data_IF_539173804060
#
_entry.id   IF_539173804060
#
_cell.length_a   1.000
_cell.length_b   1.000
_cell.length_c   1.000
_cell.angle_alpha   90.00
_cell.angle_beta   90.00
_cell.angle_gamma   90.00
#
_symmetry.space_group_name_H-M   'P 1'
#
loop_
_entity.id
_entity.type
_entity.pdbx_description
1 polymer ?
#
# COMPACT_ATOMS: atom_id res chain seq x y z
N UNK A 1 5.23 -51.10 9.30
CA UNK A 1 5.15 -50.24 7.93
C UNK A 1 5.88 -50.41 6.66
N UNK A 2 5.87 -51.94 5.59
CA UNK A 2 6.40 -52.14 4.89
C UNK A 2 7.36 -50.74 4.04
N UNK A 3 8.08 -51.12 3.53
CA UNK A 3 9.32 -50.29 2.63
C UNK A 3 8.32 -50.79 1.07
N UNK A 4 8.37 -49.88 0.13
CA UNK A 4 7.81 -49.64 -0.73
C UNK A 4 8.64 -50.70 -2.08
N UNK A 5 7.84 -51.55 -2.25
CA UNK A 5 8.41 -52.61 -3.12
C UNK A 5 9.38 -51.83 -4.43
N UNK A 6 10.46 -52.24 -5.36
CA UNK A 6 10.97 -51.51 -5.96
C UNK A 6 9.92 -51.17 -7.41
N UNK A 7 9.11 -51.90 -7.78
CA UNK A 7 8.20 -51.46 -8.81
C UNK A 7 7.13 -50.35 -8.57
N UNK A 8 7.10 -49.93 -7.13
CA UNK A 8 6.10 -49.20 -6.46
C UNK A 8 7.13 -47.90 -6.44
N UNK A 9 8.29 -47.64 -6.30
CA UNK A 9 9.17 -46.82 -6.13
C UNK A 9 9.37 -46.58 -8.31
N UNK A 10 9.65 -47.06 -8.78
CA UNK A 10 10.18 -46.71 -10.36
C UNK A 10 8.15 -46.07 -11.16
N UNK A 11 7.04 -46.34 -10.13
CA UNK A 11 6.18 -45.88 -10.58
C UNK A 11 5.70 -44.76 -10.15
N UNK A 12 6.42 -44.27 -8.55
CA UNK A 12 6.19 -43.32 -8.74
C UNK A 12 7.12 -42.06 -8.80
N UNK A 13 8.00 -43.04 -9.43
CA UNK A 13 9.40 -41.56 -10.00
C UNK A 13 8.51 -41.32 -11.30
N UNK A 14 8.20 -42.04 -12.00
CA UNK A 14 7.63 -41.84 -13.11
C UNK A 14 6.28 -40.82 -13.00
N UNK A 15 5.53 -41.11 -12.12
CA UNK A 15 4.60 -40.17 -11.97
C UNK A 15 4.97 -39.18 -11.55
N UNK A 16 5.92 -38.89 -10.59
CA UNK A 16 6.50 -37.28 -10.59
C UNK A 16 7.52 -37.13 -11.40
N UNK A 17 7.93 -37.71 -12.26
CA UNK A 17 8.57 -36.98 -14.08
C UNK A 17 7.14 -36.44 -14.77
N UNK A 18 6.54 -37.26 -14.46
CA UNK A 18 5.24 -36.36 -15.28
C UNK A 18 4.75 -35.31 -15.09
N UNK A 19 4.78 -35.20 -13.53
CA UNK A 19 4.15 -33.80 -12.71
C UNK A 19 5.05 -32.71 -12.96
N UNK A 20 6.60 -32.94 -12.99
CA UNK A 20 7.07 -32.30 -13.06
C UNK A 20 7.54 -31.83 -14.66
N UNK A 21 7.33 -32.48 -15.11
CA UNK A 21 7.00 -31.85 -17.10
C UNK A 21 5.54 -31.06 -17.21
N UNK A 22 4.57 -31.48 -16.43
CA UNK A 22 3.41 -31.00 -16.59
C UNK A 22 3.29 -29.22 -15.79
N UNK A 23 4.21 -29.47 -14.74
CA UNK A 23 4.64 -28.40 -13.95
C UNK A 23 5.27 -27.14 -15.08
N UNK A 24 6.60 -27.68 -15.41
CA UNK A 24 7.72 -26.87 -16.42
C UNK A 24 6.67 -26.58 -17.85
N UNK A 25 5.93 -27.38 -18.33
CA UNK A 25 4.95 -26.87 -19.53
C UNK A 25 4.08 -25.72 -18.69
N UNK A 26 3.61 -25.86 -17.41
CA UNK A 26 2.57 -24.46 -17.29
C UNK A 26 3.30 -23.14 -16.92
N UNK A 27 4.49 -23.22 -16.85
CA UNK A 27 5.61 -22.59 -15.92
C UNK A 27 5.88 -21.47 -17.57
N UNK A 28 6.24 -21.68 -18.49
CA UNK A 28 6.39 -21.82 -20.18
C UNK A 28 5.10 -20.98 -20.39
N UNK A 29 3.96 -21.71 -20.45
CA UNK A 29 3.37 -20.93 -20.84
C UNK A 29 2.69 -19.31 -19.92
N UNK A 30 2.66 -19.98 -18.85
CA UNK A 30 2.68 -18.66 -17.61
C UNK A 30 3.81 -17.22 -17.85
N UNK A 31 5.22 -17.67 -18.28
CA UNK A 31 6.26 -16.52 -18.88
C UNK A 31 6.10 -16.05 -19.82
N UNK A 32 5.49 -17.16 -21.27
CA UNK A 32 5.05 -16.50 -22.10
C UNK A 32 4.06 -15.75 -22.58
N UNK A 33 2.90 -15.55 -21.94
CA UNK A 33 1.77 -14.95 -21.57
C UNK A 33 2.39 -13.41 -20.67
N UNK A 34 2.75 -13.33 -19.82
CA UNK A 34 3.37 -12.32 -19.22
C UNK A 34 4.19 -11.59 -19.93
N UNK A 35 5.45 -12.18 -21.11
CA UNK A 35 5.63 -11.85 -22.13
C UNK A 35 4.68 -10.61 -23.40
N UNK A 36 3.97 -11.38 -23.54
CA UNK A 36 2.78 -10.88 -24.40
C UNK A 36 2.20 -9.95 -23.58
N UNK A 37 2.08 -9.53 -22.23
CA UNK A 37 1.22 -8.81 -21.31
C UNK A 37 2.36 -7.67 -21.40
N UNK A 38 3.61 -7.49 -21.30
CA UNK A 38 4.80 -6.48 -21.26
C UNK A 38 5.01 -6.48 -22.39
N UNK A 39 4.67 -6.63 -23.60
CA UNK A 39 4.76 -6.31 -24.77
C UNK A 39 3.54 -5.67 -25.25
N UNK A 40 2.42 -5.79 -25.12
CA UNK A 40 0.56 -4.88 -24.74
C UNK A 40 0.75 -3.46 -23.81
N UNK A 41 1.19 -3.36 -22.71
CA UNK A 41 2.23 -2.63 -21.73
C UNK A 41 2.88 -1.44 -22.58
N UNK A 42 4.33 -1.88 -23.27
CA UNK A 42 5.27 -1.25 -24.17
C UNK A 42 4.59 -0.69 -25.23
N UNK A 43 3.51 -1.13 -26.11
CA UNK A 43 3.27 -0.96 -27.21
C UNK A 43 2.23 0.55 -26.85
N UNK A 44 2.68 1.23 -28.21
CA UNK A 44 2.22 2.99 -28.51
C UNK A 44 0.07 2.79 -28.07
N UNK A 45 -0.10 1.55 -28.77
CA UNK A 45 -1.66 1.55 -28.44
C UNK A 45 -1.80 1.64 -26.81
N UNK A 46 -1.24 1.01 -25.72
CA UNK A 46 -1.82 1.34 -24.41
C UNK A 46 -1.74 3.16 -24.02
N UNK A 47 -0.68 3.87 -24.82
CA UNK A 47 -1.29 5.32 -24.33
C UNK A 47 -2.50 6.07 -25.41
N UNK A 48 -2.88 5.08 -26.29
CA UNK A 48 -3.81 4.99 -27.12
C UNK A 48 -4.92 5.06 -26.71
N UNK A 49 -4.93 4.29 -26.08
CA UNK A 49 -6.36 3.72 -24.62
C UNK A 49 -6.53 4.81 -23.68
N UNK A 50 -5.32 5.19 -22.99
CA UNK A 50 -5.21 6.29 -21.96
C UNK A 50 -5.96 7.96 -22.44
N UNK A 51 -5.82 7.80 -23.99
CA UNK A 51 -6.50 8.95 -24.88
C UNK A 51 -7.78 8.40 -25.44
N UNK A 52 -8.19 7.46 -25.38
CA UNK A 52 -9.61 7.01 -25.62
C UNK A 52 -10.42 7.06 -24.38
N UNK A 53 -10.01 7.11 -23.26
CA UNK A 53 -10.34 6.35 -22.00
C UNK A 53 -10.73 8.25 -21.91
N UNK A 54 -9.77 9.34 -22.05
CA UNK A 54 -9.81 10.84 -21.79
C UNK A 54 -10.76 11.22 -22.53
N UNK A 55 -11.04 10.88 -23.80
CA UNK A 55 -12.05 11.13 -25.04
C UNK A 55 -13.52 10.81 -24.91
N UNK A 56 -13.17 9.33 -23.83
CA UNK A 56 -14.81 8.81 -23.30
C UNK A 56 -15.34 9.45 -22.35
N UNK A 57 -15.03 10.26 -21.64
CA UNK A 57 -15.18 11.01 -20.25
C UNK A 57 -15.57 12.20 -20.58
N UNK A 58 -14.74 13.02 -22.06
CA UNK A 58 -14.62 14.38 -22.46
C UNK A 58 -16.35 14.39 -23.12
N UNK A 59 -16.92 13.12 -24.18
CA UNK A 59 -17.64 13.17 -25.45
C UNK A 59 -19.25 12.00 -24.81
N UNK A 60 -18.58 11.20 -23.69
CA UNK A 60 -20.10 10.24 -23.76
C UNK A 60 -20.58 10.68 -22.62
N UNK A 61 -20.12 11.22 -21.54
CA UNK A 61 -20.44 11.44 -20.27
C UNK A 61 -21.66 12.18 -20.15
N UNK A 62 -21.48 13.85 -21.30
CA UNK A 62 -22.43 14.52 -21.06
C UNK A 62 -23.84 13.87 -21.26
N UNK A 63 -23.75 12.90 -22.42
CA UNK A 63 -25.17 12.14 -22.50
C UNK A 63 -25.58 11.55 -21.59
N UNK A 64 -24.74 10.74 -20.80
CA UNK A 64 -25.34 9.96 -19.47
C UNK A 64 -25.61 10.44 -18.13
N UNK A 65 -25.09 12.61 -18.45
CA UNK A 65 -25.68 12.83 -17.55
C UNK A 65 -27.90 13.59 -17.38
N UNK A 66 -27.84 12.71 -18.72
CA UNK A 66 -29.67 13.13 -19.14
C UNK A 66 -30.33 11.91 -18.43
N UNK A 67 -29.57 11.28 -17.62
CA UNK A 67 -30.36 10.22 -17.09
C UNK A 67 -30.29 9.88 -16.01
N UNK A 68 -30.11 10.95 -14.92
CA UNK A 68 -30.44 11.75 -13.70
C UNK A 68 -29.32 10.71 -12.69
N UNK A 69 -28.70 10.45 -13.05
CA UNK A 69 -27.28 10.10 -12.04
C UNK A 69 -25.95 10.98 -12.24
N UNK A 70 -26.13 12.00 -11.53
CA UNK A 70 -24.63 12.83 -11.08
C UNK A 70 -24.19 12.78 -10.23
N UNK A 71 -22.67 12.51 -10.16
CA UNK A 71 -21.62 12.32 -8.92
C UNK A 71 -20.79 13.81 -9.71
N UNK A 72 -20.64 14.03 -7.60
CA UNK A 72 -19.33 15.40 -8.04
C UNK A 72 -18.27 14.86 -8.39
N UNK A 73 -18.20 15.86 -9.82
CA UNK A 73 -16.68 15.48 -10.41
C UNK A 73 -15.67 16.95 -10.52
N UNK A 74 -14.42 16.49 -9.60
CA UNK A 74 -13.96 17.62 -9.59
C UNK A 74 -12.64 17.41 -10.83
N UNK A 75 -12.47 18.16 -11.59
CA UNK A 75 -11.33 18.04 -12.50
C UNK A 75 -9.86 17.52 -11.84
N UNK A 76 -9.11 16.55 -12.21
CA UNK A 76 -7.98 16.30 -12.23
C UNK A 76 -6.66 17.77 -12.66
N UNK A 77 -5.94 17.59 -11.89
CA UNK A 77 -5.17 19.21 -12.01
C UNK A 77 -3.95 18.41 -13.45
N UNK A 78 -3.91 19.13 -14.20
CA UNK A 78 -2.76 18.62 -14.85
C UNK A 78 -1.27 18.38 -14.35
N UNK A 79 -0.25 17.49 -14.59
CA UNK A 79 0.89 17.40 -14.09
C UNK A 79 1.31 18.57 -15.10
N UNK A 80 2.49 19.17 -13.72
CA UNK A 80 3.79 20.45 -14.10
C UNK A 80 4.75 19.87 -15.19
N UNK A 81 4.71 20.87 -16.63
CA UNK A 81 5.97 20.48 -17.49
C UNK A 81 7.21 19.87 -16.73
N UNK A 82 7.91 18.98 -16.98
CA UNK A 82 9.06 18.14 -16.79
C UNK A 82 10.21 19.35 -17.12
N UNK A 83 10.56 20.28 -16.42
CA UNK A 83 12.02 21.26 -16.47
C UNK A 83 13.09 20.24 -15.67
N UNK A 84 13.69 20.41 -17.04
CA UNK A 84 14.94 19.80 -16.57
C UNK A 84 16.35 20.22 -15.84
N UNK A 85 16.08 21.46 -14.89
CA UNK A 85 16.55 21.80 -13.78
C UNK A 85 16.44 21.29 -12.58
N UNK A 86 17.53 21.01 -12.21
CA UNK A 86 17.30 20.18 -10.47
C UNK A 86 16.43 21.36 -9.46
N UNK A 87 15.31 20.74 -8.52
CA UNK A 87 14.99 21.54 -7.68
C UNK A 87 15.93 22.46 -6.68
N UNK A 88 15.64 23.18 -6.09
CA UNK A 88 16.20 23.56 -5.42
C UNK A 88 16.06 23.33 -4.25
N UNK A 89 16.41 22.35 -3.55
CA UNK A 89 16.09 21.85 -2.18
C UNK A 89 16.27 22.47 -0.80
N UNK A 90 15.83 22.87 -0.59
CA UNK A 90 16.06 24.15 0.73
C UNK A 90 17.16 23.55 1.38
N UNK A 91 18.01 23.97 2.61
CA UNK A 91 18.85 23.83 3.34
C UNK A 91 17.95 23.43 4.22
N UNK A 92 18.17 21.90 5.14
CA UNK A 92 17.84 21.39 6.14
C UNK A 92 17.70 22.47 7.26
N UNK A 93 16.04 22.56 7.73
CA UNK A 93 15.69 23.27 8.94
C UNK A 93 16.49 23.18 10.37
N UNK A 94 16.73 24.08 11.23
CA UNK A 94 17.56 24.24 11.84
C UNK A 94 17.00 23.05 13.35
N UNK A 95 17.09 22.04 13.76
CA UNK A 95 16.64 21.11 14.87
C UNK A 95 15.97 19.51 14.18
N UNK A 96 16.08 19.99 12.86
CA UNK A 96 15.28 18.82 11.59
C UNK A 96 16.13 17.72 11.44
N UNK A 97 15.58 16.72 11.37
CA UNK A 97 16.78 16.19 10.54
C UNK A 97 16.21 15.44 9.05
N UNK A 98 16.61 14.99 8.35
CA UNK A 98 16.31 14.61 6.93
C UNK A 98 15.48 13.35 6.77
N UNK A 99 15.08 12.57 5.89
CA UNK A 99 14.40 11.66 5.90
C UNK A 99 14.59 11.30 4.25
N UNK A 100 15.16 9.95 4.10
CA UNK A 100 15.33 9.30 2.61
C UNK A 100 14.59 7.74 2.95
N UNK A 101 13.23 8.27 2.16
CA UNK A 101 12.75 7.12 2.21
C UNK A 101 12.96 5.63 0.61
N UNK A 102 13.08 4.83 0.75
CA UNK A 102 12.99 3.95 -0.22
C UNK A 102 11.65 3.24 0.07
N UNK A 103 10.61 3.81 -1.12
CA UNK A 103 9.66 3.30 -1.17
C UNK A 103 8.60 2.09 -1.54
N UNK A 104 7.64 1.96 -1.41
CA UNK A 104 7.32 0.59 -1.95
C UNK A 104 5.95 1.00 -2.79
N UNK A 105 5.76 2.55 -3.56
CA UNK A 105 4.99 2.81 -4.54
C UNK A 105 5.67 4.40 -5.07
N UNK A 106 5.01 4.56 -6.17
CA UNK A 106 5.12 6.14 -6.54
C UNK A 106 4.49 7.27 -5.96
N UNK A 107 4.85 8.42 -5.02
CA UNK A 107 4.16 9.15 -4.71
C UNK A 107 2.90 9.47 -4.64
N UNK A 108 2.73 9.82 -6.25
CA UNK A 108 0.99 10.01 -6.97
C UNK A 108 0.75 8.72 -7.16
N UNK A 109 0.87 7.65 -6.69
CA UNK A 109 0.32 6.39 -6.80
C UNK A 109 -0.61 6.36 -5.86
N UNK A 110 -0.84 5.83 -4.73
CA UNK A 110 -2.06 5.57 -3.77
C UNK A 110 -1.52 6.51 -2.50
N UNK A 111 -2.31 7.68 -2.27
CA UNK A 111 -2.58 8.28 -1.17
C UNK A 111 -2.65 7.03 0.17
N UNK A 112 -0.92 6.50 1.01
CA UNK A 112 -1.29 5.23 2.04
C UNK A 112 -0.40 5.83 3.46
N UNK A 113 -0.49 4.87 4.08
CA UNK A 113 0.38 4.93 5.32
C UNK A 113 1.84 5.98 4.39
N UNK A 114 2.46 4.90 3.94
CA UNK A 114 3.99 6.04 3.76
C UNK A 114 3.34 7.68 3.26
N UNK A 115 2.80 7.88 2.78
CA UNK A 115 2.84 9.49 1.99
C UNK A 115 1.65 10.10 3.28
N UNK A 116 1.07 9.38 3.98
CA UNK A 116 0.23 9.91 5.12
C UNK A 116 0.98 10.52 6.20
N UNK A 117 1.83 9.93 6.72
CA UNK A 117 3.26 9.56 7.68
C UNK A 117 4.36 10.40 7.05
N UNK A 118 5.02 10.67 5.75
CA UNK A 118 5.97 11.19 5.62
C UNK A 118 5.31 12.87 5.42
N UNK A 119 4.14 12.96 4.88
CA UNK A 119 3.62 14.04 4.79
C UNK A 119 3.52 14.92 6.09
N UNK A 120 2.84 14.03 7.64
CA UNK A 120 2.95 14.91 8.77
C UNK A 120 4.69 15.21 9.19
N UNK A 121 6.09 14.08 8.65
CA UNK A 121 7.14 14.71 8.93
C UNK A 121 7.31 16.24 7.95
N UNK A 122 6.97 16.00 7.26
CA UNK A 122 7.53 17.60 6.43
C UNK A 122 6.67 18.50 6.70
N UNK A 123 4.92 18.55 6.97
CA UNK A 123 4.84 19.89 7.80
C UNK A 123 5.26 19.87 9.28
N UNK A 124 6.11 19.27 10.09
CA UNK A 124 7.03 19.40 11.07
C UNK A 124 8.09 20.30 10.56
N UNK A 125 8.53 19.90 9.43
CA UNK A 125 9.97 20.89 9.15
C UNK A 125 10.89 20.24 8.54
N UNK A 126 10.79 18.32 8.59
CA UNK A 126 11.84 17.67 8.10
C UNK A 126 11.15 17.81 6.43
N UNK A 127 12.99 17.38 6.24
CA UNK A 127 13.09 17.41 4.73
C UNK A 127 12.90 15.92 4.30
N UNK A 128 11.84 15.32 3.18
CA UNK A 128 11.69 14.01 3.14
C UNK A 128 12.13 13.86 1.37
N UNK A 129 12.98 12.91 0.98
CA UNK A 129 13.33 12.81 -0.02
C UNK A 129 13.12 10.92 -0.23
N UNK A 130 11.67 11.20 -1.04
CA UNK A 130 10.93 10.07 -1.22
C UNK A 130 11.81 9.09 -2.58
N UNK A 131 12.26 7.89 -2.57
CA UNK A 131 13.18 7.42 -3.73
C UNK A 131 11.62 6.39 -4.26
N UNK A 132 11.83 7.12 -5.75
CA UNK A 132 10.49 6.29 -6.91
C UNK A 132 11.48 5.12 -7.07
N UNK A 133 9.89 4.09 -7.38
CA UNK A 133 10.46 2.93 -7.90
C UNK A 133 10.42 2.64 -9.26
N UNK A 134 10.79 3.89 -10.33
CA UNK A 134 10.75 4.43 -11.27
C UNK A 134 12.27 4.60 -11.41
N UNK A 135 12.68 3.68 -12.56
CA UNK A 135 14.44 4.22 -12.59
C UNK A 135 14.93 4.95 -14.13
N UNK A 136 15.71 5.76 -14.05
CA UNK A 136 16.03 6.12 -15.52
C UNK A 136 17.25 5.75 -16.22
N UNK A 137 17.29 5.26 -17.19
CA UNK A 137 18.57 4.58 -18.26
C UNK A 137 19.64 5.36 -18.44
N UNK A 138 18.96 6.69 -18.01
CA UNK A 138 20.17 8.03 -18.92
C UNK A 138 20.31 9.39 -17.99
N UNK A 139 20.72 9.85 -18.31
CA UNK A 139 21.06 11.10 -17.41
C UNK A 139 21.67 11.42 -16.02
N UNK A 140 21.50 12.69 -15.08
CA UNK A 140 21.84 12.43 -13.99
C UNK A 140 21.89 11.28 -13.06
N UNK A 141 22.69 11.28 -11.76
CA UNK A 141 22.67 9.76 -11.23
C UNK A 141 21.46 10.10 -10.46
N UNK A 142 20.81 11.13 -10.38
CA UNK A 142 19.34 11.13 -9.33
C UNK A 142 18.93 12.54 -9.91
N UNK A 143 17.53 12.64 -9.83
CA UNK A 143 16.29 13.70 -10.02
C UNK A 143 15.41 13.94 -9.49
N UNK A 144 14.55 15.06 -9.24
CA UNK A 144 13.78 15.11 -8.04
C UNK A 144 12.61 16.31 -8.52
N UNK A 145 10.98 15.44 -8.38
CA UNK A 145 10.50 16.80 -8.28
C UNK A 145 9.44 16.58 -7.12
N UNK A 146 9.68 18.13 -6.47
CA UNK A 146 8.76 18.36 -5.27
C UNK A 146 7.24 18.51 -5.81
N UNK A 147 6.62 17.29 -4.69
CA UNK A 147 5.03 17.24 -4.37
C UNK A 147 4.80 17.55 -3.84
N UNK A 148 4.98 18.26 -2.70
CA UNK A 148 4.45 19.00 -1.47
C UNK A 148 5.74 19.64 -1.11
N UNK A 149 5.30 21.01 0.00
CA UNK A 149 6.59 21.63 0.21
C UNK A 149 7.16 20.61 1.15
N UNK A 150 8.46 20.12 1.26
CA UNK A 150 8.96 20.13 2.16
C UNK A 150 8.94 17.98 1.50
N UNK A 151 8.89 17.62 0.42
CA UNK A 151 8.76 16.44 -0.08
C UNK A 151 9.12 16.15 -1.63
N UNK A 152 10.17 15.75 -2.09
CA UNK A 152 10.73 15.39 -2.89
C UNK A 152 10.60 13.84 -3.47
N UNK A 153 9.98 13.59 -4.52
CA UNK A 153 10.13 12.44 -5.26
C UNK A 153 11.06 12.31 -5.74
N UNK A 154 12.37 11.15 -5.91
CA UNK A 154 13.19 11.50 -6.13
C UNK A 154 13.65 9.93 -7.21
N UNK A 155 14.01 10.07 -8.31
CA UNK A 155 14.23 9.32 -9.34
C UNK A 155 15.76 9.16 -9.24
N UNK A 156 15.89 7.76 -9.11
CA UNK A 156 17.60 7.50 -9.21
C UNK A 156 17.89 7.14 -10.71
N UNK A 157 19.41 7.00 -11.22
CA UNK A 157 19.70 6.67 -12.51
C UNK A 157 19.64 4.88 -12.55
N UNK A 158 19.09 4.04 -13.04
CA UNK A 158 19.22 2.80 -13.15
C UNK A 158 18.71 1.84 -14.18
N UNK A 159 18.66 0.75 -14.31
CA UNK A 159 18.46 -0.41 -14.86
C UNK A 159 16.74 -0.84 -14.51
N UNK A 160 16.25 -0.93 -15.73
CA UNK A 160 14.63 -0.93 -15.14
C UNK A 160 14.70 -2.86 -15.19
N UNK A 161 14.12 -2.71 -13.52
CA UNK A 161 13.67 -3.84 -12.34
C UNK A 161 12.75 -3.40 -11.80
N UNK A 162 12.06 -4.86 -11.94
CA UNK A 162 10.76 -5.01 -11.03
C UNK A 162 11.01 -4.66 -9.28
N UNK A 163 10.89 -4.18 -8.54
CA UNK A 163 11.15 -4.18 -7.48
C UNK A 163 10.31 -4.98 -6.80
N UNK A 164 9.54 -5.91 -7.07
CA UNK A 164 8.18 -6.27 -6.45
C UNK A 164 8.90 -8.01 -6.86
N UNK A 165 9.49 -8.37 -7.37
CA UNK A 165 10.02 -9.87 -7.67
C UNK A 165 11.87 -9.59 -8.28
N UNK A 166 12.24 -8.80 -8.59
CA UNK A 166 13.63 -9.04 -8.75
C UNK A 166 14.24 -8.51 -7.27
N UNK A 167 15.50 -9.35 -6.80
CA UNK A 167 16.49 -9.17 -6.22
C UNK A 167 17.17 -8.43 -6.41
N UNK A 168 17.64 -6.86 -5.62
CA UNK A 168 19.00 -6.17 -6.18
C UNK A 168 20.24 -7.11 -6.25
N UNK A 169 20.81 -7.07 -7.36
CA UNK A 169 21.79 -7.27 -7.50
C UNK A 169 23.17 -6.14 -7.39
N UNK A 170 24.46 -6.88 -7.50
CA UNK A 170 25.66 -6.04 -7.26
C UNK A 170 25.65 -4.77 -8.12
N UNK A 171 25.18 -5.61 -9.38
CA UNK A 171 25.60 -3.78 -10.37
C UNK A 171 24.73 -3.03 -10.32
N UNK A 172 23.64 -3.42 -9.96
CA UNK A 172 22.24 -2.38 -9.73
C UNK A 172 22.37 -1.99 -8.87
N UNK A 173 22.91 -2.40 -7.73
CA UNK A 173 22.89 -1.61 -6.36
C UNK A 173 23.90 -0.67 -6.33
N UNK A 174 25.03 -0.94 -7.20
CA UNK A 174 26.48 -0.05 -7.18
C UNK A 174 26.09 1.26 -8.25
N UNK A 175 24.87 1.30 -8.83
CA UNK A 175 24.42 1.99 -10.04
C UNK A 175 23.50 3.12 -9.24
N UNK A 176 22.67 2.17 -8.62
CA UNK A 176 21.19 3.23 -7.60
C UNK A 176 22.55 3.79 -6.28
N UNK A 177 23.53 3.44 -5.78
CA UNK A 177 24.25 3.87 -4.77
C UNK A 177 25.12 4.58 -5.15
N UNK A 178 25.54 5.17 -6.58
CA UNK A 178 26.02 6.24 -7.28
C UNK A 178 25.22 7.68 -6.84
N UNK A 179 23.95 6.97 -7.12
CA UNK A 179 22.58 8.41 -6.66
C UNK A 179 22.41 8.69 -5.73
N UNK A 180 22.63 8.00 -4.69
CA UNK A 180 22.19 7.88 -3.23
C UNK A 180 23.25 8.90 -2.81
N UNK A 181 24.63 8.51 -3.11
CA UNK A 181 25.80 9.25 -2.78
C UNK A 181 26.01 10.92 -3.69
N UNK A 182 25.56 10.79 -4.67
CA UNK A 182 25.24 12.20 -5.77
C UNK A 182 24.37 13.11 -4.96
N UNK A 183 22.97 12.54 -4.37
CA UNK A 183 22.25 12.86 -3.72
C UNK A 183 22.41 13.59 -2.46
N UNK A 184 22.89 12.78 -1.89
CA UNK A 184 23.68 13.54 -0.47
C UNK A 184 25.16 14.64 -0.36
N UNK A 185 25.35 14.57 -1.43
CA UNK A 185 26.69 15.65 -1.83
C UNK A 185 25.40 17.19 -1.87
N UNK A 186 24.73 16.85 -3.23
CA UNK A 186 23.66 17.70 -3.53
C UNK A 186 22.97 18.25 -2.62
N UNK A 187 22.37 17.84 -1.96
CA UNK A 187 21.24 18.64 -1.08
C UNK A 187 22.17 18.96 0.14
N UNK A 188 23.12 18.52 0.57
CA UNK A 188 23.81 18.44 1.79
C UNK A 188 22.81 17.37 2.99
N UNK A 189 22.97 16.10 2.50
CA UNK A 189 21.98 15.40 3.99
C UNK A 189 23.15 14.87 5.07
N UNK A 190 23.18 15.42 5.80
CA UNK A 190 23.78 15.17 7.12
C UNK A 190 23.82 14.02 7.54
N UNK A 191 24.75 14.19 8.95
CA UNK A 191 24.51 13.23 10.01
C UNK A 191 23.06 12.74 10.59
N UNK A 192 22.53 13.75 10.99
CA UNK A 192 21.21 13.68 10.98
C UNK A 192 20.26 13.63 9.80
N UNK A 193 20.62 11.87 9.00
CA UNK A 193 19.39 11.79 8.56
C UNK A 193 18.99 10.22 8.69
N UNK A 194 17.44 9.72 8.77
CA UNK A 194 16.92 8.72 8.85
C UNK A 194 16.24 8.31 7.48
N UNK A 195 17.04 6.89 7.39
CA UNK A 195 16.06 6.09 6.40
C UNK A 195 14.78 4.71 6.31
N UNK A 196 14.39 5.48 5.93
CA UNK A 196 12.70 4.81 5.85
C UNK A 196 12.98 3.80 4.65
N UNK A 197 12.85 2.87 5.02
CA UNK A 197 12.46 1.34 4.09
C UNK A 197 11.54 0.68 4.18
N UNK A 198 10.59 0.67 3.07
CA UNK A 198 8.80 0.03 2.88
C UNK A 198 9.27 -1.29 2.01
N UNK A 199 10.02 -1.46 1.74
CA UNK A 199 10.12 -2.74 0.57
C UNK A 199 11.66 -3.20 1.04
N UNK A 200 11.82 -4.24 1.17
CA UNK A 200 12.96 -5.58 1.61
C UNK A 200 13.97 -5.45 -0.01
N UNK A 201 13.66 -5.00 -1.26
CA UNK A 201 14.33 -4.66 -2.26
C UNK A 201 15.67 -3.78 -2.26
N UNK A 202 15.27 -2.52 -0.81
CA UNK A 202 16.07 -1.64 -1.03
C UNK A 202 16.96 -2.02 -0.01
N UNK A 203 17.10 -3.27 0.84
CA UNK A 203 17.74 -3.47 1.70
C UNK A 203 19.23 -3.58 2.12
N UNK A 204 19.52 -4.01 0.71
CA UNK A 204 21.08 -4.07 0.26
C UNK A 204 21.54 -2.92 -0.02
N UNK A 205 21.04 -1.55 -0.55
CA UNK A 205 21.15 -0.10 -0.81
C UNK A 205 21.37 0.35 0.48
N UNK A 206 20.17 0.19 1.50
CA UNK A 206 20.36 0.70 2.73
C UNK A 206 21.39 0.69 3.50
N UNK A 207 21.50 -0.80 3.64
CA UNK A 207 22.35 -1.30 4.18
C UNK A 207 24.06 -0.37 3.64
N UNK A 208 24.28 -0.70 2.55
CA UNK A 208 25.43 0.61 1.88
C UNK A 208 25.70 1.94 2.62
N UNK A 209 24.49 2.26 2.51
CA UNK A 209 24.37 3.94 2.95
C UNK A 209 24.31 4.22 4.26
N UNK A 210 23.72 3.02 5.24
CA UNK A 210 24.13 3.18 6.53
C UNK A 210 25.81 2.88 6.86
N UNK A 211 26.29 1.87 6.38
CA UNK A 211 28.23 1.56 6.16
C UNK A 211 28.26 3.24 5.81
N UNK A 212 28.22 3.32 4.82
CA UNK A 212 28.58 5.05 4.81
C UNK A 212 28.47 5.93 5.22
N UNK A 213 27.38 6.15 5.70
CA UNK A 213 26.96 7.38 6.26
C UNK A 213 26.39 7.65 7.31
N UNK A 214 27.01 6.43 7.76
CA UNK A 214 26.38 6.38 9.60
C UNK A 214 24.18 6.21 9.58
N UNK A 215 23.50 5.88 8.67
CA UNK A 215 22.26 6.46 8.94
C UNK A 215 21.52 5.58 9.00
N UNK A 216 20.62 5.61 10.49
CA UNK A 216 19.97 4.86 11.11
C UNK A 216 18.75 4.01 9.60
N UNK A 217 18.55 2.74 9.88
CA UNK A 217 17.45 1.77 8.85
C UNK A 217 16.65 1.92 10.17
N UNK A 218 15.41 2.45 9.47
CA UNK A 218 13.98 2.26 10.21
C UNK A 218 13.32 1.05 9.13
N UNK A 219 12.94 -0.03 9.16
CA UNK A 219 12.67 -0.84 8.75
C UNK A 219 10.09 -0.85 8.91
N UNK A 220 10.07 -0.69 7.86
CA UNK A 220 8.43 0.24 8.18
C UNK A 220 7.24 -1.34 7.38
N UNK A 221 7.84 -2.75 8.27
CA UNK A 221 7.11 -3.87 7.58
C UNK A 221 5.51 -3.83 7.39
N UNK A 222 4.95 -3.37 6.78
CA UNK A 222 3.59 -3.30 6.42
C UNK A 222 2.54 -4.40 5.76
N UNK A 223 3.39 -5.06 5.07
CA UNK A 223 2.83 -6.47 4.71
C UNK A 223 3.52 -7.76 4.77
N UNK A 224 2.55 -8.73 5.18
CA UNK A 224 3.49 -10.70 4.82
C UNK A 224 3.80 -10.53 3.49
N UNK A 225 5.39 -9.65 3.31
CA UNK A 225 5.65 -10.30 1.76
C UNK A 225 5.30 -11.72 1.28
N UNK A 226 5.78 -12.51 2.48
CA UNK A 226 5.75 -13.98 2.16
C UNK A 226 4.15 -14.67 1.63
N UNK A 227 3.56 -13.64 1.51
CA UNK A 227 1.61 -13.99 1.57
C UNK A 227 1.42 -13.59 -0.27
N UNK A 228 2.12 -12.84 -0.91
CA UNK A 228 2.11 -12.25 -1.94
C UNK A 228 2.95 -13.93 -3.16
N UNK A 229 1.76 -13.92 -4.23
CA UNK A 229 1.69 -14.62 -4.92
C UNK A 229 2.91 -14.84 -6.08
N UNK A 230 3.28 -13.13 -6.30
CA UNK A 230 4.43 -12.49 -7.32
C UNK A 230 5.84 -12.75 -6.63
N UNK A 231 5.71 -12.66 -4.63
CA UNK A 231 7.02 -12.88 -4.25
C UNK A 231 8.26 -13.91 -4.47
N UNK A 232 9.38 -13.60 -5.02
CA UNK A 232 10.46 -14.43 -4.86
C UNK A 232 10.78 -14.75 -4.07
N UNK A 233 11.55 -16.06 -3.14
CA UNK A 233 12.38 -15.96 -2.07
C UNK A 233 13.68 -15.58 -1.82
N UNK A 234 14.31 -14.94 -3.06
CA UNK A 234 14.98 -13.89 -2.56
C UNK A 234 14.56 -12.65 -2.25
N UNK A 235 13.33 -12.15 -2.09
CA UNK A 235 12.81 -10.86 -1.76
C UNK A 235 12.65 -11.30 -0.02
N UNK A 236 12.25 -12.52 -0.28
CA UNK A 236 12.23 -13.42 1.32
C UNK A 236 13.24 -13.01 2.03
N UNK A 237 14.52 -13.48 1.62
CA UNK A 237 15.66 -13.16 2.25
C UNK A 237 16.16 -12.11 2.81
N UNK A 238 15.68 -11.52 1.77
CA UNK A 238 16.14 -10.05 1.80
C UNK A 238 15.55 -9.47 3.22
N UNK A 239 14.10 -9.40 3.10
CA UNK A 239 13.14 -9.11 4.30
C UNK A 239 13.73 -9.89 5.77
N UNK A 240 14.21 -10.88 5.76
CA UNK A 240 14.78 -11.75 7.07
C UNK A 240 16.05 -10.60 7.35
N UNK A 241 17.01 -10.49 6.48
CA UNK A 241 18.07 -9.77 6.70
C UNK A 241 17.77 -8.50 6.99
N UNK A 242 16.73 -7.67 6.43
CA UNK A 242 16.32 -6.48 6.50
C UNK A 242 15.65 -6.39 8.16
N UNK A 243 15.05 -7.55 8.68
CA UNK A 243 14.57 -7.49 9.73
C UNK A 243 15.37 -7.68 10.73
N UNK A 244 16.55 -8.21 10.63
CA UNK A 244 17.47 -8.70 11.81
C UNK A 244 18.77 -7.68 11.74
N UNK A 245 19.04 -6.50 10.42
CA UNK A 245 19.68 -5.54 10.63
C UNK A 245 19.46 -4.28 10.79
N UNK A 246 17.71 -3.88 11.06
CA UNK A 246 17.67 -2.74 10.76
C UNK A 246 17.69 -2.40 12.39
N UNK A 247 18.17 -0.83 12.75
CA UNK A 247 17.91 -0.26 13.65
C UNK A 247 16.51 0.04 14.57
N UNK A 248 15.97 0.31 13.97
CA UNK A 248 14.71 0.06 14.08
C UNK A 248 13.69 -1.00 13.59
N UNK A 249 12.65 -1.80 13.96
CA UNK A 249 11.27 -2.59 12.89
C UNK A 249 10.14 -1.99 13.63
N UNK A 250 9.64 -1.60 13.04
CA UNK A 250 8.13 -1.03 12.71
C UNK A 250 7.08 -2.14 12.31
N UNK A 251 6.03 -2.44 12.15
CA UNK A 251 4.67 -3.27 11.94
C UNK A 251 3.22 -2.69 12.35
N UNK A 252 2.75 -3.14 11.61
CA UNK A 252 1.06 -2.36 11.81
C UNK A 252 0.20 -3.42 11.99
N UNK A 253 0.87 -4.39 12.41
CA UNK A 253 -0.52 -5.71 13.31
C UNK A 253 0.03 -6.64 14.32
N UNK A 254 -0.65 -7.25 14.72
CA UNK A 254 -0.44 -8.00 15.77
C UNK A 254 0.68 -9.70 14.92
N UNK A 255 -0.11 -9.63 14.29
CA UNK A 255 0.59 -10.79 13.23
C UNK A 255 2.27 -10.53 12.45
N UNK A 256 2.11 -9.42 12.34
CA UNK A 256 3.71 -9.03 11.51
C UNK A 256 4.47 -9.17 12.60
N UNK A 257 4.30 -8.16 13.73
CA UNK A 257 4.81 -8.83 14.94
C UNK A 257 5.66 -9.97 15.05
N UNK A 258 4.74 -10.79 15.22
CA UNK A 258 4.78 -12.01 15.65
C UNK A 258 5.62 -12.55 14.67
N UNK A 259 5.61 -11.86 13.11
CA UNK A 259 6.43 -12.25 11.97
C UNK A 259 7.72 -11.51 12.47
N UNK A 260 8.14 -10.42 12.58
CA UNK A 260 9.44 -10.02 12.94
C UNK A 260 10.09 -10.12 14.40
N UNK A 261 9.14 -10.90 15.37
CA UNK A 261 10.08 -11.51 16.42
C UNK A 261 10.57 -12.84 16.16
N UNK A 262 10.86 -13.71 15.24
CA UNK A 262 11.19 -14.42 15.01
C UNK A 262 12.74 -13.94 14.88
N UNK A 263 12.84 -12.84 14.11
CA UNK A 263 14.65 -12.64 13.43
C UNK A 263 14.73 -11.41 14.78
N UNK A 264 14.49 -10.79 15.80
CA UNK A 264 14.81 -9.80 16.48
C UNK A 264 13.93 -10.12 18.20
N UNK A 265 14.16 -8.94 18.87
CA UNK A 265 13.95 -8.92 20.21
C UNK A 265 12.93 -7.59 20.03
N UNK A 266 13.31 -6.99 19.77
CA UNK A 266 12.41 -5.75 19.95
C UNK A 266 11.76 -5.62 18.62
N UNK A 267 10.37 -5.00 18.72
CA UNK A 267 9.56 -4.82 17.58
C UNK A 267 8.50 -3.71 18.13
N UNK A 268 8.51 -2.22 17.13
CA UNK A 268 7.34 -1.54 17.32
C UNK A 268 6.31 -1.34 17.04
N UNK A 269 5.06 -1.80 17.41
CA UNK A 269 3.69 -1.69 16.70
C UNK A 269 2.78 -0.39 16.63
N UNK A 270 3.08 0.05 15.18
CA UNK A 270 2.46 1.47 14.97
C UNK A 270 1.01 0.38 14.06
N UNK A 271 0.24 1.13 14.19
CA UNK A 271 -0.87 0.24 13.49
C UNK A 271 -1.12 1.28 12.52
N UNK A 272 -1.80 1.11 11.36
CA UNK A 272 -3.00 2.22 10.35
C UNK A 272 -3.84 3.08 11.76
N UNK A 273 -3.45 4.41 10.67
CA UNK A 273 -4.79 5.50 11.19
C UNK A 273 -5.66 5.72 10.15
N UNK A 274 -6.29 7.18 10.27
CA UNK A 274 -6.83 7.87 9.19
C UNK A 274 -6.71 9.45 9.39
N UNK A 275 -6.99 10.37 8.37
CA UNK A 275 -6.92 11.41 8.84
C UNK A 275 -8.57 12.06 8.68
N UNK A 276 -8.54 11.67 10.05
CA UNK A 276 -10.10 11.53 11.04
C UNK A 276 -11.08 12.88 10.28
N UNK A 277 -10.42 14.41 10.30
CA UNK A 277 -11.11 15.45 9.55
C UNK A 277 -11.36 15.57 8.28
N UNK A 278 -10.79 14.80 7.24
CA UNK A 278 -10.92 14.55 6.19
C UNK A 278 -12.29 13.26 6.01
N UNK A 279 -12.07 12.78 6.54
CA UNK A 279 -13.25 11.79 6.51
C UNK A 279 -15.04 11.72 7.36
N UNK A 280 -14.72 12.58 8.60
CA UNK A 280 -15.74 13.13 9.19
C UNK A 280 -16.36 14.20 8.49
N UNK A 281 -15.94 14.65 8.26
CA UNK A 281 -16.80 16.10 7.41
C UNK A 281 -17.25 16.02 6.12
N UNK A 282 -17.21 14.98 5.61
CA UNK A 282 -18.22 14.26 3.99
C UNK A 282 -19.53 14.79 4.18
N UNK A 283 -19.88 15.72 2.95
CA UNK A 283 -21.29 15.70 2.65
C UNK A 283 -22.32 14.76 2.81
N UNK A 284 -23.47 14.78 3.71
CA UNK A 284 -24.25 14.20 3.58
C UNK A 284 -25.35 13.95 1.69
N UNK A 285 -25.24 12.72 1.77
CA UNK A 285 -25.68 12.45 0.43
C UNK A 285 -26.73 12.20 -0.05
N UNK A 286 -27.43 12.78 -1.25
CA UNK A 286 -29.13 12.66 -0.94
C UNK A 286 -29.69 11.34 -0.61
N UNK A 287 -30.47 11.00 -0.18
CA UNK A 287 -31.77 10.24 0.00
C UNK A 287 -31.27 8.92 -1.04
N UNK A 288 -31.03 7.84 -1.07
CA UNK A 288 -31.37 6.65 -1.85
C UNK A 288 -32.33 6.11 -1.45
N UNK A 289 -32.58 5.50 -2.91
CA UNK A 289 -34.28 4.82 -2.65
C UNK A 289 -33.64 3.50 -3.07
N UNK A 290 -32.84 2.59 -2.92
CA UNK A 290 -32.89 1.55 -2.55
C UNK A 290 -31.00 1.40 -1.71
N UNK A 291 -31.24 0.50 -0.13
CA UNK A 291 -29.36 0.69 0.27
C UNK A 291 -28.71 0.67 -0.74
N UNK A 292 -27.19 0.96 -0.20
CA UNK A 292 -25.87 1.20 -0.82
C UNK A 292 -25.32 0.12 -0.44
N UNK A 293 -24.61 -0.40 -0.61
CA UNK A 293 -23.66 -1.25 0.07
C UNK A 293 -21.97 -0.72 -0.56
N UNK A 294 -21.42 -0.42 0.06
CA UNK A 294 -20.19 -0.21 -0.29
C UNK A 294 -18.72 -0.77 0.08
N UNK A 295 -18.03 -0.22 -1.15
CA UNK A 295 -16.31 -0.93 -1.18
C UNK A 295 -15.85 0.10 -1.46
N UNK A 296 -14.34 0.44 -0.91
CA UNK A 296 -13.38 1.58 -1.88
C UNK A 296 -12.21 0.70 -1.38
N UNK A 297 -10.99 0.94 -2.55
CA UNK A 297 -9.76 0.38 -2.35
C UNK A 297 -9.82 -1.26 -3.61
N UNK A 298 -8.49 -1.14 -3.47
CA UNK A 298 -8.01 -2.33 -4.38
C UNK A 298 -8.68 -3.33 -4.28
N UNK A 299 -9.29 -3.64 -5.78
CA UNK A 299 -10.03 -4.87 -5.97
C UNK A 299 -9.00 -5.62 -6.72
N UNK A 300 -8.81 -6.81 -6.09
CA UNK A 300 -7.38 -7.31 -6.31
C UNK A 300 -7.34 -8.97 -5.94
N UNK A 301 -6.67 -10.08 -6.01
CA UNK A 301 -6.56 -11.02 -5.66
C UNK A 301 -7.23 -11.80 -4.16
N UNK A 302 -6.47 -10.49 -3.42
CA UNK A 302 -7.27 -10.65 -1.84
C UNK A 302 -9.04 -10.46 -1.77
N UNK A 303 -9.21 -10.23 -2.95
CA UNK A 303 -10.96 -9.36 -2.68
C UNK A 303 -11.56 -10.58 -3.12
N UNK A 304 -12.75 -11.00 -2.43
CA UNK A 304 -13.76 -11.96 -2.52
C UNK A 304 -14.87 -11.62 -3.18
N UNK A 305 -14.52 -11.61 -4.74
CA UNK A 305 -15.98 -11.36 -5.81
C UNK A 305 -16.53 -12.36 -5.75
N UNK A 306 -16.51 -13.87 -5.43
CA UNK A 306 -17.25 -14.83 -5.40
C UNK A 306 -18.74 -13.99 -3.84
N UNK A 307 -18.59 -14.26 -2.74
CA UNK A 307 -19.29 -13.86 -1.96
C UNK A 307 -19.86 -12.32 -2.06
N UNK A 308 -19.30 -11.31 -2.78
CA UNK A 308 -20.07 -10.49 -3.38
C UNK A 308 -21.36 -10.52 -4.51
N UNK A 309 -20.93 -11.46 -5.44
CA UNK A 309 -22.03 -11.46 -6.29
C UNK A 309 -23.20 -12.09 -5.72
N UNK A 310 -22.82 -13.57 -4.97
CA UNK A 310 -23.73 -14.41 -4.26
C UNK A 310 -24.61 -13.12 -3.61
N UNK A 311 -24.01 -11.87 -2.52
CA UNK A 311 -24.68 -11.09 -1.71
C UNK A 311 -25.89 -10.18 -3.13
N UNK A 312 -25.38 -9.94 -4.23
CA UNK A 312 -25.84 -8.89 -4.91
C UNK A 312 -27.19 -9.54 -5.72
N UNK A 313 -26.95 -11.27 -5.71
CA UNK A 313 -27.58 -12.30 -6.46
C UNK A 313 -28.91 -12.09 -5.25
N UNK A 314 -28.88 -12.33 -4.27
CA UNK A 314 -29.42 -12.67 -2.88
C UNK A 314 -30.83 -11.35 -2.91
N UNK A 315 -30.21 -10.27 -2.94
CA UNK A 315 -30.55 -9.01 -2.32
C UNK A 315 -30.47 -8.15 -4.04
N UNK A 316 -31.38 -8.28 -4.88
CA UNK A 316 -31.63 -7.59 -5.96
C UNK A 316 -32.03 -6.10 -5.70
N UNK A 317 -32.69 -6.06 -4.10
CA UNK A 317 -32.92 -4.43 -3.66
C UNK A 317 -32.06 -3.71 -3.25
N UNK A 318 -30.60 -4.27 -3.32
CA UNK A 318 -29.45 -3.92 -2.75
C UNK A 318 -28.75 -3.34 -4.06
N UNK A 319 -28.22 -2.04 -3.82
CA UNK A 319 -26.84 -1.74 -4.99
C UNK A 319 -25.82 -1.54 -4.04
N UNK A 320 -24.80 -2.42 -4.71
CA UNK A 320 -23.39 -2.71 -4.68
C UNK A 320 -22.43 -1.40 -5.56
N UNK A 321 -21.74 -0.67 -4.42
CA UNK A 321 -20.85 0.27 -4.96
C UNK A 321 -19.37 -0.15 -4.66
N UNK A 322 -18.72 -0.38 -5.48
CA UNK A 322 -16.95 -0.96 -5.75
C UNK A 322 -16.00 -0.30 -6.17
N UNK A 323 -15.95 0.64 -5.36
CA UNK A 323 -14.71 1.75 -6.14
C UNK A 323 -13.32 1.24 -6.04
N UNK A 324 -12.52 1.45 -7.12
CA UNK A 324 -10.89 0.53 -7.27
C UNK A 324 -10.51 0.52 -7.93
N UNK A 325 -9.63 -0.03 -8.35
CA UNK A 325 -8.81 -0.54 -9.23
C UNK A 325 -9.14 -1.72 -9.25
N UNK A 326 -9.11 -2.20 -10.41
CA UNK A 326 -9.63 -3.93 -10.37
C UNK A 326 -8.10 -4.84 -11.16
N UNK A 327 -7.23 -4.53 -10.93
CA UNK A 327 -6.29 -5.43 -11.69
C UNK A 327 -6.21 -6.87 -10.58
N UNK A 328 -5.46 -7.37 -11.46
CA UNK A 328 -5.46 -8.90 -10.97
C UNK A 328 -6.90 -9.70 -10.41
N UNK A 329 -7.84 -8.80 -10.42
CA UNK A 329 -9.04 -9.45 -9.65
C UNK A 329 -9.95 -10.39 -10.61
N UNK A 330 -10.56 -11.28 -10.40
CA UNK A 330 -11.71 -11.78 -11.19
C UNK A 330 -12.93 -11.06 -11.12
N UNK A 331 -13.27 -10.53 -11.49
CA UNK A 331 -14.98 -9.34 -11.54
C UNK A 331 -15.70 -10.22 -12.64
N UNK A 332 -15.59 -10.97 -13.40
CA UNK A 332 -16.39 -11.41 -14.50
C UNK A 332 -18.19 -11.46 -14.04
N UNK A 333 -18.30 -12.08 -12.90
CA UNK A 333 -19.34 -12.18 -12.56
C UNK A 333 -19.93 -11.11 -11.93
N UNK A 334 -19.49 -10.11 -11.32
CA UNK A 334 -19.85 -8.65 -10.61
C UNK A 334 -20.00 -7.79 -11.76
N UNK A 335 -19.62 -7.82 -12.53
CA UNK A 335 -19.88 -7.16 -14.13
C UNK A 335 -21.32 -7.63 -14.73
N UNK A 336 -21.65 -8.51 -14.27
CA UNK A 336 -23.04 -8.86 -14.99
C UNK A 336 -24.54 -8.66 -14.71
N UNK A 337 -24.23 -8.28 -12.61
CA UNK A 337 -24.87 -7.91 -11.67
C UNK A 337 -25.67 -6.57 -12.04
N UNK A 338 -26.88 -6.39 -12.41
CA UNK A 338 -27.49 -5.03 -12.72
C UNK A 338 -27.62 -3.92 -11.32
N UNK A 339 -27.18 -4.61 -10.43
CA UNK A 339 -27.36 -4.11 -8.97
C UNK A 339 -25.46 -3.78 -8.35
N UNK A 340 -24.52 -4.00 -9.45
CA UNK A 340 -23.63 -3.93 -9.22
C UNK A 340 -22.66 -3.30 -9.99
N UNK A 341 -22.40 -1.81 -8.93
CA UNK A 341 -21.39 -0.69 -9.98
C UNK A 341 -19.89 -0.46 -9.68
N UNK A 342 -19.00 -0.47 -10.45
CA UNK A 342 -17.67 -0.87 -10.60
C UNK A 342 -17.28 0.68 -11.14
N UNK A 343 -17.23 1.93 -10.27
CA UNK A 343 -16.51 3.40 -11.01
C UNK A 343 -15.15 3.39 -11.22
N UNK A 344 -14.34 2.49 -11.05
CA UNK A 344 -13.29 2.67 -10.99
C UNK A 344 -12.31 3.19 -10.19
N UNK A 345 -11.10 3.36 -9.95
CA UNK A 345 -9.91 3.89 -9.05
C UNK A 345 -10.38 5.36 -8.56
N UNK A 346 -10.61 5.80 -7.94
CA UNK A 346 -10.44 7.40 -7.48
C UNK A 346 -9.83 7.90 -6.75
N UNK A 347 -9.58 9.16 -6.78
CA UNK A 347 -8.65 9.94 -5.99
C UNK A 347 -8.89 9.53 -4.31
N UNK A 348 -7.80 10.21 -3.65
CA UNK A 348 -7.95 10.08 -2.19
C UNK A 348 -8.82 10.72 -1.86
N UNK A 349 -8.71 12.19 -2.18
CA UNK A 349 -9.71 13.80 -2.20
C UNK A 349 -10.74 13.46 -2.03
N UNK A 350 -11.65 12.36 -3.15
CA UNK A 350 -12.91 12.19 -3.29
C UNK A 350 -13.45 11.10 -2.54
N UNK A 351 -12.84 10.02 -2.11
CA UNK A 351 -13.22 9.02 -1.07
C UNK A 351 -14.24 9.53 0.32
N UNK A 352 -14.24 10.85 0.84
CA UNK A 352 -15.40 10.72 1.33
C UNK A 352 -16.83 11.25 1.11
N UNK A 353 -16.58 11.54 0.02
CA UNK A 353 -18.27 11.72 -0.63
C UNK A 353 -18.38 10.20 -1.06
N UNK A 354 -17.22 9.52 -1.50
CA UNK A 354 -17.70 8.45 -1.61
C UNK A 354 -18.52 7.22 -0.22
N UNK A 355 -17.70 7.54 0.78
CA UNK A 355 -17.88 6.73 2.05
C UNK A 355 -19.19 7.43 2.20
N UNK A 356 -19.85 8.66 2.33
CA UNK A 356 -20.83 9.15 2.87
C UNK A 356 -21.92 8.89 2.00
N UNK A 357 -22.11 8.46 0.63
CA UNK A 357 -22.61 7.37 0.03
C UNK A 357 -23.05 6.56 0.21
N UNK A 358 -22.52 5.67 1.23
CA UNK A 358 -22.69 4.49 1.55
C UNK A 358 -23.38 4.57 2.62
N UNK A 359 -24.99 3.51 2.47
CA UNK A 359 -25.65 3.31 4.00
C UNK A 359 -24.49 2.19 4.73
N UNK A 360 -24.21 1.05 4.32
CA UNK A 360 -23.06 0.15 4.87
C UNK A 360 -22.07 -0.10 4.06
N UNK A 361 -20.59 -0.32 4.74
CA UNK A 361 -19.21 -0.62 4.22
C UNK A 361 -19.39 -2.28 4.47
N UNK A 362 -18.41 -2.73 3.37
CA UNK A 362 -17.67 -4.08 3.12
C UNK A 362 -16.52 -3.89 3.29
N UNK A 363 -15.60 -5.20 4.08
CA UNK A 363 -14.38 -5.79 4.04
C UNK A 363 -14.67 -7.55 3.39
N UNK A 364 -14.74 -7.26 1.92
CA UNK A 364 -14.89 -8.77 1.79
C UNK A 364 -13.79 -9.50 1.24
N UNK A 365 -13.15 -9.83 2.35
CA UNK A 365 -11.03 -9.85 1.65
C UNK A 365 -11.57 -11.98 2.11
N UNK A 366 -10.69 -12.32 1.09
CA UNK A 366 -10.40 -13.66 1.12
C UNK A 366 -9.69 -14.21 2.14
N UNK A 367 -9.67 -15.01 3.38
CA UNK A 367 -8.94 -15.23 4.33
C UNK A 367 -7.69 -15.99 4.12
N UNK A 368 -6.49 -15.36 3.93
CA UNK A 368 -5.29 -15.48 3.98
C UNK A 368 -4.71 -15.38 5.17
N UNK A 369 -3.39 -15.96 4.71
CA UNK A 369 -2.37 -15.67 5.56
C UNK A 369 -1.95 -13.65 5.35
N UNK A 370 -1.72 -13.48 4.01
CA UNK A 370 -1.38 -12.00 3.59
C UNK A 370 -2.74 -11.47 4.37
N UNK A 371 -3.93 -11.28 3.96
CA UNK A 371 -5.12 -10.85 4.66
C UNK A 371 -5.07 -11.09 6.32
N UNK A 372 -4.98 -12.26 6.92
CA UNK A 372 -4.67 -12.07 8.23
C UNK A 372 -3.72 -10.94 8.76
N UNK A 373 -2.44 -11.43 7.92
CA UNK A 373 -1.42 -10.25 8.61
C UNK A 373 -1.54 -8.86 8.23
N UNK A 374 -2.84 -8.40 7.53
CA UNK A 374 -3.03 -6.90 7.17
C UNK A 374 -3.81 -6.36 8.17
N UNK A 375 -3.95 -5.05 8.21
CA UNK A 375 -4.46 -3.96 9.27
C UNK A 375 -5.14 -3.36 8.42
N UNK A 376 -6.07 -3.15 7.83
CA UNK A 376 -7.09 -2.17 6.69
C UNK A 376 -7.02 -1.02 6.93
N UNK A 377 -5.85 -0.08 6.29
CA UNK A 377 -6.49 1.78 6.82
C UNK A 377 -7.88 2.41 6.61
N UNK A 378 -8.91 1.77 5.28
CA UNK A 378 -10.22 1.92 5.39
C UNK A 378 -11.59 1.55 6.54
N UNK A 379 -10.37 0.42 7.72
CA UNK A 379 -11.02 0.68 8.91
C UNK A 379 -11.73 1.79 9.48
N UNK A 380 -10.39 2.34 9.65
CA UNK A 380 -10.38 3.50 10.34
C UNK A 380 -10.74 4.51 9.58
N UNK A 381 -10.30 4.83 8.43
CA UNK A 381 -11.49 5.97 7.86
C UNK A 381 -13.07 5.74 7.41
N UNK A 382 -13.56 4.56 7.66
CA UNK A 382 -14.66 3.93 7.61
C UNK A 382 -15.45 4.75 8.72
N UNK A 383 -14.47 4.19 9.86
CA UNK A 383 -15.10 4.59 11.44
C UNK A 383 -15.20 6.17 11.61
N UNK A 384 -14.01 6.84 11.22
CA UNK A 384 -13.97 8.24 10.71
C UNK A 384 -15.74 9.22 10.51
N UNK A 385 -15.81 8.10 9.32
CA UNK A 385 -17.42 8.99 8.53
C UNK A 385 -18.56 8.24 8.88
N UNK A 386 -18.17 7.67 10.43
CA UNK A 386 -20.00 7.46 10.90
C UNK A 386 -20.45 5.61 10.53
N UNK A 387 -19.68 5.10 9.51
CA UNK A 387 -20.51 4.34 8.83
C UNK A 387 -20.41 2.96 9.27
N UNK A 388 -21.24 1.72 9.18
CA UNK A 388 -21.14 1.14 9.91
C UNK A 388 -20.25 -0.21 9.13
N UNK A 389 -19.59 -1.30 9.33
CA UNK A 389 -18.46 -1.88 8.79
C UNK A 389 -19.04 -3.57 8.93
N UNK A 390 -19.43 -4.46 7.59
CA UNK A 390 -19.36 -5.72 8.42
C UNK A 390 -18.19 -6.37 6.96
N UNK A 391 -17.25 -6.69 8.02
CA UNK A 391 -15.92 -7.87 7.37
C UNK A 391 -16.14 -9.12 7.75
N UNK A 392 -15.05 -9.66 6.97
CA UNK A 392 -14.38 -10.89 7.27
C UNK A 392 -13.68 -11.06 8.47
N UNK A 393 -13.71 -11.61 9.14
CA UNK A 393 -13.07 -12.03 10.71
C UNK A 393 -11.42 -11.66 10.25
N UNK A 394 -10.89 -10.56 9.61
CA UNK A 394 -9.68 -10.25 10.42
C UNK A 394 -9.12 -10.17 11.18
N UNK A 395 -7.86 -10.53 11.95
CA UNK A 395 -7.57 -10.48 13.03
C UNK A 395 -7.76 -9.00 14.07
N UNK A 396 -6.80 -7.60 12.93
CA UNK A 396 -7.27 -6.56 13.55
C UNK A 396 -8.61 -5.93 13.09
N UNK A 397 -9.31 -6.28 12.55
CA UNK A 397 -10.56 -5.72 12.91
C UNK A 397 -11.55 -6.70 13.63
N UNK A 398 -11.88 -7.94 13.46
CA UNK A 398 -12.63 -8.37 14.64
C UNK A 398 -11.96 -8.15 16.10
N UNK A 399 -11.27 -7.44 16.64
CA UNK A 399 -10.87 -7.01 17.71
C UNK A 399 -11.25 -5.89 17.95
N UNK A 400 -12.20 -5.13 16.84
CA UNK A 400 -12.95 -3.70 17.03
C UNK A 400 -14.39 -4.41 17.58
N UNK A 401 -14.61 -5.57 17.23
CA UNK A 401 -16.17 -5.97 17.83
C UNK A 401 -16.47 -4.58 19.36
N UNK A 402 -17.66 -4.27 19.55
CA UNK A 402 -18.88 -4.01 18.71
C UNK A 402 -18.42 -2.86 17.51
N UNK A 403 -17.99 -2.08 17.41
CA UNK A 403 -17.65 -1.18 16.72
C UNK A 403 -18.09 -1.77 15.30
N UNK A 404 -17.59 -3.01 14.38
CA UNK A 404 -17.53 -3.96 13.38
C UNK A 404 -18.54 -4.81 13.64
N UNK A 405 -19.00 -5.26 12.39
CA UNK A 405 -19.96 -6.97 12.37
C UNK A 405 -19.03 -7.55 12.02
N UNK A 406 -19.28 -9.01 12.14
CA UNK A 406 -18.13 -9.71 11.74
C UNK A 406 -19.12 -11.01 10.60
N UNK A 407 -18.40 -11.65 9.52
CA UNK A 407 -18.99 -12.49 8.94
C UNK A 407 -18.21 -13.00 7.85
N UNK A 408 -18.57 -14.31 7.53
CA UNK A 408 -17.75 -15.27 7.01
C UNK A 408 -18.56 -16.51 5.83
N UNK A 409 -19.81 -15.50 5.85
CA UNK A 409 -20.44 -16.68 4.93
C UNK A 409 -21.48 -15.57 4.32
N UNK A 410 -21.88 -15.94 2.77
CA UNK A 410 -22.56 -15.03 2.37
C UNK A 410 -23.93 -14.59 3.58
N UNK A 411 -24.81 -15.91 4.28
CA UNK A 411 -25.76 -16.08 4.97
C UNK A 411 -25.61 -14.97 6.08
N UNK A 412 -24.21 -15.11 6.71
CA UNK A 412 -23.35 -14.01 7.69
C UNK A 412 -23.78 -12.90 7.36
N UNK A 413 -22.83 -12.02 6.53
CA UNK A 413 -22.92 -10.55 5.93
C UNK A 413 -24.24 -10.77 5.50
N UNK A 414 -25.10 -11.56 4.81
CA UNK A 414 -26.70 -10.59 4.11
C UNK A 414 -27.07 -10.32 5.67
N UNK A 415 -27.08 -10.87 6.83
CA UNK A 415 -28.01 -10.94 8.02
C UNK A 415 -27.26 -9.36 8.63
N UNK A 416 -25.98 -9.52 8.99
CA UNK A 416 -25.05 -8.50 9.72
C UNK A 416 -25.32 -7.54 8.40
N UNK A 417 -25.79 -7.03 7.40
CA UNK A 417 -25.75 -5.98 6.72
C UNK A 417 -26.94 -5.31 6.64
N UNK A 418 -27.83 -6.13 6.61
CA UNK A 418 -29.37 -5.86 7.16
C UNK A 418 -29.42 -5.74 8.48
N UNK A 419 -28.85 -5.76 9.68
CA UNK A 419 -28.88 -5.80 11.36
C UNK A 419 -28.46 -4.15 11.34
N UNK A 420 -27.09 -3.49 10.08
CA UNK A 420 -26.23 -2.52 10.39
C UNK A 420 -26.95 -1.62 9.23
N UNK A 421 -27.85 -1.73 8.47
CA UNK A 421 -28.77 -0.94 7.61
C UNK A 421 -30.39 -0.52 8.56
N UNK A 422 -30.42 -1.45 9.91
CA UNK A 422 -31.68 -0.69 10.64
C UNK A 422 -30.69 -0.15 12.12
N UNK A 423 -29.58 -0.06 12.34
CA UNK A 423 -28.96 0.56 13.26
C UNK A 423 -29.78 2.44 13.04
N UNK A 424 -29.60 2.98 14.40
CA UNK A 424 -30.08 3.97 14.81
C UNK A 424 -28.68 4.93 14.59
N UNK A 425 -28.98 6.12 14.13
CA UNK A 425 -27.80 7.35 14.11
C UNK A 425 -26.95 7.21 15.48
N UNK A 426 -27.19 7.17 16.35
CA UNK A 426 -26.81 6.73 17.81
C UNK A 426 -25.05 6.07 17.62
N UNK A 427 -25.28 4.93 16.70
CA UNK A 427 -24.01 3.67 16.54
C UNK A 427 -23.23 4.62 15.88
N UNK A 428 -23.13 5.57 15.04
CA UNK A 428 -22.23 6.22 14.53
C UNK A 428 -21.32 7.19 15.75
N UNK A 429 -21.73 7.34 16.77
CA UNK A 429 -21.20 8.28 17.80
C UNK A 429 -19.62 7.34 18.46
N UNK A 430 -19.80 6.46 18.71
CA UNK A 430 -18.59 5.46 19.47
C UNK A 430 -17.64 5.06 18.27
N UNK A 431 -18.06 4.91 16.95
CA UNK A 431 -17.30 4.02 15.66
C UNK A 431 -16.10 5.49 15.79
N UNK A 432 -17.00 7.07 15.40
CA UNK A 432 -16.35 8.13 15.44
C UNK A 432 -15.41 8.77 16.60
N UNK A 433 -15.53 8.23 17.81
CA UNK A 433 -14.88 8.50 18.81
C UNK A 433 -13.73 7.88 18.98
N UNK A 434 -13.42 6.32 18.44
CA UNK A 434 -12.44 5.67 18.49
C UNK A 434 -11.42 6.25 17.46
N UNK A 435 -12.24 6.39 15.82
CA UNK A 435 -11.15 7.14 14.85
C UNK A 435 -10.41 7.99 15.20
N UNK A 436 -11.49 8.90 15.87
CA UNK A 436 -10.55 10.22 16.79
C UNK A 436 -9.19 10.06 17.50
N UNK A 437 -9.04 8.86 17.72
CA UNK A 437 -7.97 8.51 18.96
C UNK A 437 -7.02 7.41 18.22
N UNK A 438 -7.55 7.49 16.65
CA UNK A 438 -6.43 6.39 15.72
C UNK A 438 -6.27 7.44 14.63
N UNK A 439 -5.60 8.15 14.51
CA UNK A 439 -5.31 9.39 13.48
C UNK A 439 -3.86 8.93 12.77
N UNK A 440 -3.61 9.62 11.82
CA UNK A 440 -2.18 9.42 11.80
C UNK A 440 -1.27 10.46 12.44
N UNK A 441 -1.53 11.87 12.63
CA UNK A 441 -0.97 12.25 13.78
C UNK A 441 -0.83 11.17 14.95
N UNK A 442 -1.18 10.66 15.64
CA UNK A 442 -1.02 9.21 17.04
C UNK A 442 0.37 8.73 16.08
N UNK A 443 0.19 8.24 15.11
CA UNK A 443 0.75 7.08 14.67
C UNK A 443 2.13 8.17 14.31
N UNK A 444 2.39 9.06 13.76
CA UNK A 444 3.27 10.04 13.77
C UNK A 444 4.26 10.32 14.85
N UNK A 445 3.87 10.63 16.08
CA UNK A 445 3.91 11.12 17.02
C UNK A 445 5.07 9.47 17.61
N UNK A 446 4.80 8.19 17.23
CA UNK A 446 5.11 7.02 17.70
C UNK A 446 6.51 7.07 16.92
N UNK A 447 5.73 6.84 15.58
CA UNK A 447 7.50 6.90 14.77
C UNK A 447 8.43 8.07 14.68
N UNK A 448 8.11 9.15 14.91
CA UNK A 448 9.15 10.32 15.51
C UNK A 448 9.95 10.28 16.11
N UNK A 449 8.99 9.84 17.37
CA UNK A 449 10.08 9.57 18.49
C UNK A 449 10.83 8.55 18.35
N UNK A 450 10.80 7.07 17.56
CA UNK A 450 11.29 6.07 17.62
C UNK A 450 12.74 6.59 16.53
N UNK A 451 11.99 7.62 15.46
CA UNK A 451 13.30 7.75 14.37
C UNK A 451 14.22 9.04 15.41
N UNK A 452 13.89 9.60 16.37
CA UNK A 452 14.80 10.39 17.18
C UNK A 452 15.80 9.65 18.03
N UNK A 453 14.97 8.59 18.65
CA UNK A 453 15.95 7.98 19.60
C UNK A 453 16.76 6.96 18.60
N UNK A 454 16.51 6.63 17.36
CA UNK A 454 17.47 6.20 16.48
C UNK A 454 18.56 6.77 15.55
N UNK A 455 18.39 7.89 15.71
CA UNK A 455 19.35 8.56 15.69
C UNK A 455 20.63 9.48 15.85
N UNK A 456 19.69 9.54 17.60
CA UNK A 456 20.68 9.57 19.12
C UNK A 456 21.71 8.91 19.40
N UNK A 457 21.79 7.44 19.08
CA UNK A 457 22.31 6.18 19.27
C UNK A 457 22.98 6.23 17.85
N UNK A 458 23.25 6.34 16.93
CA UNK A 458 23.40 6.39 15.80
C UNK A 458 25.02 7.43 15.97
N UNK A 459 24.51 8.51 16.08
CA UNK A 459 26.22 9.40 16.81
C UNK A 459 26.57 8.93 17.69
N UNK A 460 28.10 8.57 17.12
CA UNK A 460 29.17 8.20 18.68
C UNK A 460 28.98 9.12 19.19
N UNK A 461 28.98 8.67 20.63
CA UNK A 461 29.00 9.54 21.66
C UNK A 461 30.08 10.58 21.58
N UNK A 462 30.77 11.77 21.84
CA UNK A 462 31.65 12.58 21.19
C UNK A 462 32.83 12.38 21.68
N UNK A 463 33.94 11.85 21.12
CA UNK A 463 34.84 11.85 22.46
C UNK A 463 35.18 12.10 23.28
N UNK A 464 35.09 11.88 24.12
CA UNK A 464 35.06 12.99 25.76
C UNK A 464 36.75 13.88 25.25
N UNK A 465 36.47 14.85 25.88
CA UNK A 465 37.53 15.93 25.85
C UNK A 465 38.20 15.65 27.04
N UNK A 466 39.25 15.16 26.50
CA UNK A 466 39.83 14.55 27.26
C UNK A 466 40.81 16.15 27.77
N UNK A 467 40.25 16.61 29.22
CA UNK A 467 41.20 17.93 29.75
C UNK A 467 42.35 16.83 30.52
N UNK A 468 43.82 17.41 29.74
CA UNK A 468 44.79 17.06 30.43
C UNK A 468 44.87 18.40 31.56
N UNK A 469 45.05 18.00 32.69
CA UNK A 469 45.71 18.59 33.29
C UNK A 469 47.11 19.07 32.81
#
# INVERSE_FOLDING_TARGET
VTDPTPERIAELEAELGRERRRSRSVQRRLAAKEQELLEIYRSRAWGFIGTLRSLKYRLLDPLLGMVGVSWPRRRPTAPAPASGAQPLCPRSNPGRYDILCFSTSDWDGRFQRPQQLLSLFADAGHRVFYVSQRFRSDGPAWAAAEKRRNVWEVTLRGEGLNVYTEALGERARALLFEGVDALQRDVSLGADTAMFVHLPFWGPLARQARERFGWPVLYDCMDLLAGFSTVRRAMVAQEEELLAQADVVVTCSSILEQHALRRRKDVLVIRNGCDYEHFANASAPPAHVRPVVGYYGAIADWFDSALVAGLAIRRPDWDFVLVGSTYNADIAQLVRLPNVSLPGEEAYEALPDWLAGFDVTIIPFKRTRLTDASNPVKMYEILAGGKPIVSVPLPEVAALVPLVRIAATVDEFEREIAAALAEDAGAAGPRRAFARENTWEHRFALLAAATAGALARAVPAAAGTSVLS
#
